data_IF_369520075067
#
_entry.id   IF_369520075067
#
_cell.length_a   1.000
_cell.length_b   1.000
_cell.length_c   1.000
_cell.angle_alpha   90.00
_cell.angle_beta   90.00
_cell.angle_gamma   90.00
#
_symmetry.space_group_name_H-M   'P 1'
#
loop_
_entity.id
_entity.type
_entity.pdbx_description
1 polymer ?
#
# COMPACT_ATOMS: atom_id res chain seq x y z
N UNK A 1 -10.10 64.83 -37.82
CA UNK A 1 -9.90 63.46 -37.91
C UNK A 1 -9.57 62.57 -36.78
N UNK A 2 -10.08 61.66 -36.41
CA UNK A 2 -10.68 60.40 -35.50
C UNK A 2 -9.43 59.36 -35.42
N UNK A 3 -8.75 59.78 -34.66
CA UNK A 3 -7.81 58.08 -34.29
C UNK A 3 -8.85 57.55 -33.68
N UNK A 4 -8.94 56.39 -34.35
CA UNK A 4 -9.89 55.26 -33.40
C UNK A 4 -8.39 54.55 -32.85
N UNK A 5 -7.70 54.34 -31.86
CA UNK A 5 -6.77 53.77 -31.41
C UNK A 5 -7.74 52.32 -31.02
N UNK A 6 -7.32 51.13 -31.85
CA UNK A 6 -7.72 49.68 -31.54
C UNK A 6 -7.26 49.55 -30.17
N UNK A 7 -7.27 48.85 -29.35
CA UNK A 7 -7.07 48.70 -27.96
C UNK A 7 -6.72 47.28 -28.75
N UNK A 8 -5.62 46.19 -28.33
CA UNK A 8 -5.43 44.88 -28.85
C UNK A 8 -6.81 44.42 -27.04
N UNK A 9 -7.69 43.22 -27.76
CA UNK A 9 -8.43 42.67 -26.99
C UNK A 9 -7.53 41.55 -26.40
N UNK A 10 -6.58 42.06 -25.33
CA UNK A 10 -6.39 40.85 -24.84
C UNK A 10 -7.02 39.51 -24.02
N UNK A 11 -7.63 38.44 -24.96
CA UNK A 11 -8.14 37.40 -24.03
C UNK A 11 -7.32 36.91 -23.22
N UNK A 12 -7.92 36.45 -22.37
CA UNK A 12 -7.33 35.78 -20.88
C UNK A 12 -7.08 34.32 -21.76
N UNK A 13 -6.24 34.13 -21.52
CA UNK A 13 -5.47 32.69 -21.75
C UNK A 13 -5.94 32.26 -20.44
N UNK A 14 -7.33 31.46 -20.19
CA UNK A 14 -7.99 30.39 -19.25
C UNK A 14 -6.92 29.30 -19.43
N UNK A 15 -5.59 29.10 -18.26
CA UNK A 15 -5.08 27.88 -18.83
C UNK A 15 -6.03 27.40 -17.34
N UNK A 16 -6.93 26.24 -18.10
CA UNK A 16 -7.13 25.59 -17.31
C UNK A 16 -6.36 24.43 -16.49
N UNK A 17 -6.11 24.90 -15.34
CA UNK A 17 -5.10 23.52 -14.54
C UNK A 17 -6.25 22.42 -14.46
N UNK A 18 -6.25 21.50 -15.58
CA UNK A 18 -7.15 19.85 -15.30
C UNK A 18 -5.96 19.49 -13.77
N UNK A 19 -6.47 19.36 -13.45
CA UNK A 19 -6.52 18.72 -11.56
C UNK A 19 -5.33 17.41 -12.43
N UNK A 20 -4.57 17.76 -11.88
CA UNK A 20 -3.46 16.33 -12.28
C UNK A 20 -4.50 15.15 -11.04
N UNK A 21 -5.14 14.85 -11.77
CA UNK A 21 -5.64 13.36 -11.16
C UNK A 21 -4.39 12.16 -11.42
N UNK A 22 -4.00 12.12 -10.18
CA UNK A 22 -2.95 11.19 -10.48
C UNK A 22 -3.53 10.00 -11.38
N UNK A 23 -3.08 9.72 -12.66
CA UNK A 23 -3.00 8.86 -13.60
C UNK A 23 -3.41 7.61 -12.79
N UNK A 24 -4.03 6.79 -12.71
CA UNK A 24 -3.50 5.58 -11.78
C UNK A 24 -3.12 4.94 -12.91
N UNK A 25 -2.06 4.63 -13.11
CA UNK A 25 -1.00 3.64 -13.91
C UNK A 25 -1.50 2.69 -13.56
N UNK A 26 -1.96 1.23 -14.58
CA UNK A 26 -2.04 0.03 -14.18
C UNK A 26 -0.70 -0.49 -14.15
N UNK A 27 -0.88 -1.57 -12.87
CA UNK A 27 -0.08 -2.21 -12.35
C UNK A 27 0.74 -3.19 -13.54
N UNK A 28 1.99 -2.96 -13.43
CA UNK A 28 2.68 -3.96 -14.58
C UNK A 28 3.22 -5.24 -13.87
N UNK A 29 3.15 -6.58 -14.79
CA UNK A 29 3.70 -7.58 -13.94
C UNK A 29 5.22 -7.39 -13.00
N UNK A 30 6.15 -6.33 -13.27
CA UNK A 30 7.35 -5.89 -12.28
C UNK A 30 6.27 -5.75 -11.35
N UNK A 31 5.77 -4.63 -11.51
CA UNK A 31 4.36 -4.14 -10.13
C UNK A 31 3.88 -5.04 -8.90
N UNK A 32 3.49 -5.87 -9.64
CA UNK A 32 3.22 -7.40 -8.99
C UNK A 32 3.80 -7.91 -8.45
N UNK A 33 4.79 -8.31 -9.08
CA UNK A 33 5.95 -9.47 -8.43
C UNK A 33 6.38 -8.56 -7.16
N UNK A 34 7.03 -7.21 -7.31
CA UNK A 34 7.77 -6.48 -6.52
C UNK A 34 7.39 -6.28 -5.37
N UNK A 35 5.49 -6.03 -5.48
CA UNK A 35 4.47 -6.11 -4.26
C UNK A 35 4.89 -7.25 -3.31
N UNK A 36 4.50 -8.49 -4.16
CA UNK A 36 4.50 -9.69 -3.89
C UNK A 36 6.07 -9.52 -2.67
N UNK A 37 7.21 -9.68 -3.35
CA UNK A 37 8.38 -9.40 -2.86
C UNK A 37 8.45 -8.55 -2.05
N UNK A 38 7.89 -7.56 -1.28
CA UNK A 38 7.87 -6.92 0.10
C UNK A 38 7.40 -7.41 0.95
N UNK A 39 5.76 -8.00 0.16
CA UNK A 39 5.46 -8.72 1.74
C UNK A 39 6.04 -10.02 2.42
N UNK A 40 6.44 -10.66 1.26
CA UNK A 40 7.35 -12.14 1.68
C UNK A 40 8.41 -11.45 2.63
N UNK A 41 9.19 -10.53 2.27
CA UNK A 41 10.19 -9.74 2.89
C UNK A 41 9.84 -9.12 4.34
N UNK A 42 8.83 -8.77 4.02
CA UNK A 42 7.93 -8.66 5.96
C UNK A 42 7.57 -9.87 6.47
N UNK A 43 6.87 -10.33 5.98
CA UNK A 43 6.27 -11.74 6.49
C UNK A 43 7.83 -12.76 6.99
N UNK A 44 8.97 -12.72 6.43
CA UNK A 44 10.61 -13.39 7.14
C UNK A 44 10.56 -12.55 7.91
N UNK A 45 10.63 -11.23 7.80
CA UNK A 45 11.87 -10.34 8.81
C UNK A 45 10.58 -10.13 10.38
N UNK A 46 9.57 -10.80 9.70
CA UNK A 46 8.58 -10.64 11.31
C UNK A 46 9.02 -12.09 12.13
N UNK A 47 8.62 -13.30 10.97
CA UNK A 47 9.12 -14.52 11.60
C UNK A 47 10.63 -14.51 12.38
N UNK A 48 11.76 -13.94 12.23
CA UNK A 48 12.73 -13.66 12.93
C UNK A 48 12.83 -12.79 14.10
N UNK A 49 11.68 -11.84 14.10
CA UNK A 49 11.87 -11.15 15.02
C UNK A 49 13.46 -9.72 14.67
N UNK A 50 13.14 -9.64 13.87
CA UNK A 50 14.02 -8.52 13.01
C UNK A 50 12.97 -7.71 12.95
N UNK A 51 12.67 -6.63 13.84
CA UNK A 51 11.95 -5.15 13.98
C UNK A 51 12.58 -4.54 12.96
N UNK A 52 13.81 -4.18 12.76
CA UNK A 52 14.43 -3.08 11.72
C UNK A 52 14.10 -3.15 10.17
N UNK A 53 14.43 -4.69 9.98
CA UNK A 53 14.17 -4.13 8.97
C UNK A 53 12.60 -5.02 8.25
N UNK A 54 11.48 -5.33 9.26
CA UNK A 54 10.15 -5.21 8.77
C UNK A 54 9.63 -3.56 9.14
N UNK A 55 10.19 -3.02 9.81
CA UNK A 55 9.68 -1.25 9.83
C UNK A 55 10.06 -1.20 8.17
N UNK A 56 11.29 -1.13 8.08
CA UNK A 56 12.05 -0.69 6.83
C UNK A 56 11.29 -0.45 5.45
N UNK A 57 10.08 -1.72 5.34
CA UNK A 57 9.12 -2.06 4.56
C UNK A 57 8.05 -1.29 4.92
N UNK A 58 7.89 -0.39 5.01
CA UNK A 58 6.60 0.28 6.08
C UNK A 58 6.69 1.69 5.05
N UNK A 59 5.69 2.04 4.89
CA UNK A 59 5.35 3.30 4.39
C UNK A 59 6.27 4.68 5.38
N UNK A 60 6.29 5.99 5.06
CA UNK A 60 6.52 7.13 5.77
C UNK A 60 5.90 6.95 6.66
N UNK A 61 4.62 6.94 6.96
CA UNK A 61 3.03 7.15 6.95
C UNK A 61 3.11 6.69 8.52
N UNK A 62 3.51 5.21 8.37
CA UNK A 62 3.74 4.26 9.60
C UNK A 62 4.29 3.94 10.11
N UNK A 63 5.78 4.53 9.50
CA UNK A 63 6.84 5.13 10.66
C UNK A 63 7.23 6.18 11.01
N UNK A 64 5.99 6.77 10.57
CA UNK A 64 6.19 7.96 12.00
C UNK A 64 4.81 7.91 12.87
N UNK A 65 3.94 6.94 12.73
CA UNK A 65 2.81 6.56 13.77
C UNK A 65 3.62 5.40 14.70
N UNK A 66 4.39 4.81 14.18
CA UNK A 66 5.23 3.63 15.39
C UNK A 66 6.36 4.26 15.62
N UNK A 67 6.80 5.05 15.07
CA UNK A 67 8.04 5.63 15.60
C UNK A 67 9.32 4.88 15.77
N UNK A 68 9.30 4.02 15.86
CA UNK A 68 10.26 2.99 16.34
C UNK A 68 9.89 1.20 15.82
N UNK A 69 11.42 0.59 15.61
CA UNK A 69 11.29 -0.51 15.19
C UNK A 69 10.04 -1.87 16.24
N UNK A 70 10.64 -0.99 17.00
CA UNK A 70 10.26 -2.35 18.39
C UNK A 70 8.87 -2.03 18.76
N UNK A 71 8.35 -0.79 18.49
CA UNK A 71 6.51 -0.11 18.66
C UNK A 71 5.94 -0.84 17.72
N UNK A 72 6.57 -1.14 16.39
CA UNK A 72 5.71 -1.54 15.73
C UNK A 72 5.82 -3.09 15.36
N UNK A 73 7.18 -3.66 16.19
CA UNK A 73 7.21 -5.30 16.20
C UNK A 73 6.29 -5.94 17.08
N UNK A 74 6.12 -5.37 18.62
CA UNK A 74 5.23 -5.35 19.73
C UNK A 74 3.82 -5.10 18.96
N UNK A 75 3.11 -3.99 18.46
CA UNK A 75 2.09 -4.18 17.94
C UNK A 75 1.85 -5.37 16.86
N UNK A 76 2.10 -5.57 15.54
CA UNK A 76 2.36 -6.85 15.27
C UNK A 76 2.15 -8.31 15.90
N UNK A 77 3.15 -8.31 16.94
CA UNK A 77 2.94 -9.72 17.51
C UNK A 77 1.63 -9.39 18.74
N UNK A 78 1.22 -9.09 19.59
CA UNK A 78 0.10 -8.47 20.08
C UNK A 78 -1.31 -8.38 19.21
N UNK A 79 -1.42 -7.69 18.11
CA UNK A 79 -2.36 -7.51 17.60
C UNK A 79 -2.30 -8.14 16.06
N UNK A 80 -1.66 -8.89 15.87
CA UNK A 80 -1.38 -9.40 14.34
C UNK A 80 -1.05 -10.58 14.36
N UNK A 81 -1.58 -11.75 15.32
CA UNK A 81 -0.98 -12.95 15.29
C UNK A 81 -0.89 -14.19 13.84
N UNK A 82 -1.80 -13.62 13.18
CA UNK A 82 -1.67 -14.54 11.87
C UNK A 82 -0.81 -13.52 11.08
N UNK A 83 -0.01 -12.51 11.24
CA UNK A 83 0.98 -11.74 10.27
C UNK A 83 2.26 -12.17 10.98
N UNK A 84 2.55 -12.21 12.14
CA UNK A 84 3.78 -12.75 13.14
C UNK A 84 4.11 -14.01 12.96
N UNK A 85 3.57 -15.02 12.99
CA UNK A 85 3.38 -16.33 13.04
C UNK A 85 2.68 -17.35 12.48
N UNK A 86 2.57 -16.85 10.81
CA UNK A 86 1.94 -17.74 9.67
C UNK A 86 1.90 -19.30 9.70
N UNK A 87 0.85 -19.96 9.52
CA UNK A 87 1.39 -21.76 9.49
C UNK A 87 1.38 -21.63 7.82
N UNK A 88 0.79 -21.18 6.94
CA UNK A 88 0.20 -20.54 5.52
C UNK A 88 0.04 -19.28 5.30
N UNK A 89 0.64 -19.04 3.98
CA UNK A 89 0.74 -18.01 3.29
C UNK A 89 -0.12 -18.09 2.13
N UNK A 90 -1.05 -17.80 1.29
CA UNK A 90 -1.45 -17.59 0.17
C UNK A 90 -1.65 -16.50 -0.61
N UNK A 91 -1.07 -15.98 -1.63
CA UNK A 91 -1.40 -14.57 -2.22
C UNK A 91 -2.67 -14.85 -3.27
N UNK A 92 -3.65 -13.56 -2.55
CA UNK A 92 -4.43 -13.89 -3.64
C UNK A 92 -4.60 -12.30 -4.32
N UNK A 93 -5.55 -11.93 -5.29
CA UNK A 93 -5.83 -10.93 -5.87
C UNK A 93 -5.28 -9.74 -5.63
N UNK A 94 -4.46 -9.16 -6.68
CA UNK A 94 -4.06 -7.77 -6.36
C UNK A 94 -5.23 -6.87 -6.87
N UNK A 95 -5.75 -5.96 -5.84
CA UNK A 95 -6.69 -5.14 -6.34
C UNK A 95 -6.72 -3.66 -6.10
N UNK A 96 -7.44 -2.45 -6.74
CA UNK A 96 -7.23 -1.19 -6.44
C UNK A 96 -8.39 -1.03 -5.62
N UNK A 97 -8.21 -0.31 -3.92
CA UNK A 97 -9.23 -0.29 -3.11
C UNK A 97 -9.41 1.31 -2.89
N UNK A 98 -10.07 2.46 -3.02
CA UNK A 98 -10.49 3.23 -2.66
C UNK A 98 -8.97 4.36 -3.67
N UNK A 99 -8.58 4.08 -4.37
CA UNK A 99 -7.14 4.02 -5.67
C UNK A 99 -6.19 3.86 -5.16
N UNK A 100 -5.79 3.04 -4.37
CA UNK A 100 -4.94 2.31 -3.64
C UNK A 100 -4.61 1.08 -3.83
N UNK A 101 -3.37 0.50 -4.61
CA UNK A 101 -3.09 -1.18 -4.91
C UNK A 101 -3.29 -1.57 -3.77
N UNK A 102 -4.14 -2.67 -3.38
CA UNK A 102 -4.25 -3.78 -2.28
C UNK A 102 -3.91 -4.93 -2.77
N UNK A 103 -2.63 -5.74 -1.82
CA UNK A 103 -2.77 -6.84 -2.04
C UNK A 103 -3.33 -7.96 -0.89
N UNK A 104 -4.48 -8.86 -1.37
CA UNK A 104 -4.96 -9.82 -0.86
C UNK A 104 -3.83 -11.22 -0.25
N UNK A 105 -3.98 -11.33 0.85
CA UNK A 105 -3.27 -12.64 1.22
C UNK A 105 -3.95 -13.57 2.03
N UNK A 106 -4.29 -14.66 1.61
CA UNK A 106 -4.81 -15.25 2.75
C UNK A 106 -3.72 -15.87 3.82
N UNK A 107 -4.08 -15.87 5.34
CA UNK A 107 -2.92 -16.50 6.26
C UNK A 107 -4.03 -17.35 6.96
N UNK A 108 -3.03 -18.62 7.97
CA UNK A 108 -4.05 -19.05 8.53
C UNK A 108 -2.55 -18.93 9.97
N UNK A 109 -2.92 -18.45 10.49
CA UNK A 109 -2.26 -18.23 12.25
C UNK A 109 -1.69 -19.21 13.26
N UNK A 110 -1.74 -18.91 14.15
CA UNK A 110 -1.23 -20.76 15.45
C UNK A 110 -2.42 -21.02 15.75
N UNK A 111 -3.59 -20.68 15.31
CA UNK A 111 -4.95 -21.27 16.18
C UNK A 111 -5.52 -21.67 14.95
N UNK A 112 -4.85 -21.57 13.54
CA UNK A 112 -5.27 -22.45 12.91
C UNK A 112 -6.72 -21.91 11.92
N UNK A 113 -7.09 -20.74 12.30
CA UNK A 113 -8.54 -20.02 11.47
C UNK A 113 -7.66 -19.18 10.64
N UNK A 114 -8.31 -19.51 9.16
CA UNK A 114 -7.74 -18.40 8.28
C UNK A 114 -8.34 -17.03 8.38
N UNK A 115 -7.96 -16.36 7.78
CA UNK A 115 -8.03 -14.93 7.83
C UNK A 115 -7.51 -14.59 6.07
N UNK A 116 -8.01 -13.15 5.94
CA UNK A 116 -7.75 -12.75 5.00
C UNK A 116 -7.47 -11.16 5.29
N UNK A 117 -5.73 -11.21 5.00
CA UNK A 117 -4.69 -9.99 5.45
C UNK A 117 -5.03 -8.74 3.80
N UNK A 118 -5.27 -8.11 4.24
CA UNK A 118 -5.64 -6.76 2.87
C UNK A 118 -4.47 -5.55 3.14
N UNK A 119 -3.53 -5.85 2.22
CA UNK A 119 -1.87 -4.89 2.31
C UNK A 119 -2.48 -3.68 1.26
N UNK A 120 -2.74 -2.56 2.05
CA UNK A 120 -2.65 -1.57 1.06
C UNK A 120 -1.21 -1.01 0.69
N UNK A 121 -0.55 -0.76 -0.53
CA UNK A 121 0.75 -0.77 -1.00
C UNK A 121 1.60 0.80 -1.55
N UNK A 122 1.97 1.63 -1.07
CA UNK A 122 2.51 2.67 -1.67
C UNK A 122 3.61 2.52 -2.27
N UNK A 123 3.82 3.04 -3.51
CA UNK A 123 4.85 3.49 -4.35
C UNK A 123 5.63 4.45 -4.32
N UNK A 124 7.24 4.63 -3.80
CA UNK A 124 8.00 5.38 -3.34
C UNK A 124 8.11 6.47 -4.38
N UNK A 125 8.99 7.66 -4.40
CA UNK A 125 9.15 8.31 -5.60
C UNK A 125 11.07 7.61 -5.93
N UNK A 126 11.14 6.91 -5.19
CA UNK A 126 12.49 5.54 -6.32
C UNK A 126 11.66 4.70 -7.41
N UNK A 127 10.48 4.81 -6.86
CA UNK A 127 9.71 3.11 -7.58
C UNK A 127 9.66 2.17 -6.70
N UNK A 128 10.21 2.11 -5.46
CA UNK A 128 10.23 0.89 -4.69
C UNK A 128 8.82 0.79 -3.86
N UNK A 129 8.58 -0.35 -3.81
CA UNK A 129 6.97 -0.75 -3.08
C UNK A 129 7.04 -0.79 -1.51
N UNK A 130 6.11 0.11 -0.60
CA UNK A 130 5.98 -0.29 0.68
C UNK A 130 4.64 -0.75 1.16
N UNK A 131 4.83 -1.39 2.63
CA UNK A 131 3.37 -2.26 2.49
C UNK A 131 2.82 -0.82 3.79
N UNK A 132 1.55 0.10 2.96
CA UNK A 132 0.98 0.86 4.07
C UNK A 132 -0.07 0.80 4.57
N UNK A 133 0.05 -0.50 5.30
CA UNK A 133 -0.78 -0.79 6.33
C UNK A 133 -1.22 -2.30 6.40
N UNK A 134 -1.66 -3.18 6.95
CA UNK A 134 -2.49 -3.99 7.25
C UNK A 134 -3.84 -4.68 7.48
N UNK A 135 -4.82 -4.47 6.79
CA UNK A 135 -6.37 -5.29 7.40
C UNK A 135 -6.40 -6.58 7.75
N UNK A 136 -7.07 -7.10 8.70
CA UNK A 136 -7.21 -8.65 8.69
C UNK A 136 -8.91 -8.52 8.73
N UNK A 137 -9.64 -9.40 7.74
CA UNK A 137 -10.94 -9.35 7.68
C UNK A 137 -10.85 -10.52 7.38
N UNK A 138 -12.05 -11.50 8.50
CA UNK A 138 -12.47 -12.85 8.84
C UNK A 138 -12.19 -13.40 6.73
N UNK A 139 -12.12 -14.72 6.83
CA UNK A 139 -12.04 -15.46 6.02
C UNK A 139 -13.41 -16.06 5.60
N UNK A 140 -14.17 -15.50 4.75
CA UNK A 140 -15.55 -16.40 4.22
C UNK A 140 -15.45 -17.21 3.01
N UNK A 141 -15.52 -18.78 3.11
CA UNK A 141 -15.71 -19.33 2.04
C UNK A 141 -17.09 -19.47 1.49
N UNK A 142 -16.96 -18.80 0.38
CA UNK A 142 -18.40 -18.61 -0.27
C UNK A 142 -18.41 -19.60 -1.44
N UNK A 143 -18.96 -20.91 -0.79
CA UNK A 143 -19.15 -21.72 -1.16
C UNK A 143 -20.38 -21.16 -1.85
N UNK A 144 -19.42 -21.74 -3.62
CA UNK A 144 -20.43 -21.33 -4.68
C UNK A 144 -21.14 -22.93 -4.92
#
# INVERSE_FOLDING_TARGET
>A
MFYVRRLPLLLPVLLLALPLYAQQRDLTDADRAAIRTVIERQLDALRQDDAASAFALTSPEIQAKFETPERFLTMVRTSYQPVYRPRQVVFRDLTTLEGQPTQAVLLVGPDGVPVMALYPMQQQPDGSWKTAGCYLVPFKDEKL
#
